data_IF_044529820021
#
_entry.id   IF_044529820021
#
_cell.length_a   1.000
_cell.length_b   1.000
_cell.length_c   1.000
_cell.angle_alpha   90.00
_cell.angle_beta   90.00
_cell.angle_gamma   90.00
#
_symmetry.space_group_name_H-M   'P 1'
#
loop_
_entity.id
_entity.type
_entity.pdbx_description
1 polymer ?
#
# COMPACT_ATOMS: atom_id res chain seq x y z
N UNK A 1 -15.63 -1.89 4.35
CA UNK A 1 -14.46 -1.76 4.99
C UNK A 1 -13.95 -0.88 4.42
N UNK A 2 -13.55 0.23 4.71
CA UNK A 2 -12.43 1.41 3.98
C UNK A 2 -11.29 1.08 4.16
N UNK A 3 -10.30 0.99 2.63
CA UNK A 3 -9.05 0.81 3.43
C UNK A 3 -7.55 1.59 1.92
N UNK A 4 -7.08 2.09 2.25
CA UNK A 4 -6.15 2.80 1.45
C UNK A 4 -4.72 1.54 0.77
N UNK A 5 -4.40 2.15 -0.24
CA UNK A 5 -3.52 1.12 -1.29
C UNK A 5 -2.09 2.08 -1.44
N UNK A 6 -1.40 1.88 -1.05
CA UNK A 6 0.12 2.66 -1.25
C UNK A 6 0.98 1.93 -2.58
N UNK A 7 0.88 2.54 -3.60
CA UNK A 7 2.12 2.30 -4.72
C UNK A 7 2.79 3.58 -4.97
N UNK A 8 3.36 3.04 -5.65
CA UNK A 8 4.79 3.75 -6.34
C UNK A 8 5.09 3.31 -7.72
N UNK A 9 5.82 4.31 -7.99
CA UNK A 9 6.56 4.03 -9.53
C UNK A 9 7.91 4.62 -9.51
N UNK A 10 8.99 3.62 -9.75
CA UNK A 10 10.61 4.08 -9.93
C UNK A 10 10.43 4.92 -11.05
N UNK A 11 11.24 5.85 -10.62
CA UNK A 11 12.25 6.95 -11.57
C UNK A 11 13.09 6.20 -12.69
N UNK A 12 13.49 4.86 -12.43
CA UNK A 12 14.37 3.66 -13.00
C UNK A 12 13.50 3.48 -14.53
N UNK A 13 14.36 3.86 -15.72
CA UNK A 13 14.03 3.79 -16.80
C UNK A 13 13.78 2.35 -16.99
N UNK A 14 14.29 1.36 -16.53
CA UNK A 14 13.78 0.00 -16.82
C UNK A 14 13.52 -0.62 -15.69
N UNK A 15 12.36 0.20 -14.94
CA UNK A 15 11.24 0.18 -13.90
C UNK A 15 10.28 0.77 -13.74
N UNK A 16 9.44 0.69 -15.25
CA UNK A 16 7.93 1.19 -15.23
C UNK A 16 7.02 0.90 -14.88
N UNK A 17 6.96 -0.25 -13.95
CA UNK A 17 5.70 -0.66 -13.57
C UNK A 17 5.45 0.02 -12.23
N UNK A 18 4.08 0.16 -11.57
CA UNK A 18 3.84 0.34 -10.23
C UNK A 18 4.30 -1.05 -9.30
N UNK A 19 5.12 -0.65 -8.12
CA UNK A 19 4.92 -0.81 -6.94
C UNK A 19 4.04 -1.13 -6.28
N UNK A 20 3.25 -2.07 -5.22
CA UNK A 20 2.39 -2.55 -4.58
C UNK A 20 3.36 -2.47 -3.46
N UNK A 21 3.14 -1.33 -2.51
CA UNK A 21 3.82 -1.39 -1.10
C UNK A 21 3.16 -2.01 -0.01
N UNK A 22 1.56 -2.27 -0.03
CA UNK A 22 0.68 -2.25 0.86
C UNK A 22 -0.67 -1.81 1.26
N UNK A 23 -1.45 -2.21 2.29
CA UNK A 23 -2.43 -1.84 1.87
C UNK A 23 -2.70 -0.99 3.83
N UNK A 24 -3.42 -0.34 4.17
CA UNK A 24 -3.46 0.61 5.34
C UNK A 24 -5.18 0.60 5.42
N UNK A 25 -5.08 0.95 6.80
CA UNK A 25 -6.81 0.55 7.49
C UNK A 25 -7.33 2.02 7.58
N UNK A 26 -6.50 3.37 7.13
CA UNK A 26 -6.56 4.43 7.44
C UNK A 26 -5.85 5.28 6.45
N UNK A 27 -6.41 6.63 6.13
CA UNK A 27 -5.48 7.53 5.29
C UNK A 27 -4.09 7.93 5.81
N UNK A 28 -4.03 8.20 7.04
CA UNK A 28 -3.35 8.65 8.18
C UNK A 28 -1.84 7.71 7.75
N UNK A 29 -2.06 6.60 8.39
CA UNK A 29 -1.27 5.00 8.23
C UNK A 29 -0.68 4.99 6.69
N UNK A 30 -0.93 5.13 5.59
CA UNK A 30 -0.82 5.09 3.89
C UNK A 30 0.17 6.37 3.71
N UNK A 31 -0.47 7.50 4.06
CA UNK A 31 0.36 8.37 4.04
C UNK A 31 1.67 8.70 4.92
N UNK A 32 1.92 8.07 6.10
CA UNK A 32 3.03 7.75 6.89
C UNK A 32 3.91 6.93 5.79
N UNK A 33 3.50 5.83 5.39
CA UNK A 33 4.36 4.92 4.70
C UNK A 33 4.80 6.23 3.31
N UNK A 34 3.93 6.77 2.80
CA UNK A 34 3.76 7.39 1.56
C UNK A 34 5.47 8.43 1.87
N UNK A 35 5.23 9.34 3.04
CA UNK A 35 5.94 10.37 3.58
C UNK A 35 7.59 9.87 3.57
N UNK A 36 7.42 8.22 4.06
CA UNK A 36 8.76 7.42 4.37
C UNK A 36 9.26 7.08 3.23
N UNK A 37 8.34 6.68 2.25
CA UNK A 37 9.05 6.54 0.48
C UNK A 37 9.60 7.53 -0.24
N UNK A 38 8.92 8.55 0.39
CA UNK A 38 9.44 9.90 -0.47
C UNK A 38 11.10 10.69 0.16
N UNK A 39 10.97 10.10 1.90
CA UNK A 39 12.07 10.44 2.22
C UNK A 39 13.60 9.88 2.31
N UNK A 40 12.99 8.40 1.39
CA UNK A 40 14.28 7.24 1.39
C UNK A 40 15.52 8.05 0.30
N UNK A 41 16.47 6.44 -0.01
CA UNK A 41 17.76 6.86 -0.40
C UNK A 41 17.30 7.20 -2.08
N UNK A 42 16.47 6.23 -2.49
CA UNK A 42 15.97 6.38 -3.73
C UNK A 42 14.49 6.64 -3.59
N UNK A 43 13.73 8.31 -3.74
CA UNK A 43 12.32 8.12 -3.30
C UNK A 43 11.62 8.16 -4.81
N UNK A 44 10.48 7.09 -4.79
CA UNK A 44 10.11 7.03 -6.28
C UNK A 44 9.60 8.43 -7.00
N UNK A 45 9.60 8.24 -8.36
CA UNK A 45 9.23 9.34 -9.43
C UNK A 45 7.49 9.57 -9.20
N UNK A 46 6.99 8.94 -8.72
CA UNK A 46 5.65 8.95 -8.37
C UNK A 46 5.01 7.88 -7.17
N UNK A 47 4.16 8.28 -6.14
CA UNK A 47 3.35 7.87 -4.97
C UNK A 47 1.70 7.82 -4.88
N UNK A 48 1.28 6.59 -5.22
CA UNK A 48 -0.24 6.81 -5.51
C UNK A 48 -0.76 6.44 -3.86
N UNK A 49 -1.77 7.21 -3.34
CA UNK A 49 -2.92 6.02 -2.64
C UNK A 49 -4.19 6.24 -3.02
N UNK A 50 -4.06 4.85 -3.07
CA UNK A 50 -5.98 4.71 -3.54
C UNK A 50 -6.99 4.34 -2.57
N UNK A 51 -7.86 5.35 -2.30
CA UNK A 51 -9.30 4.16 -1.42
C UNK A 51 -9.69 3.02 -2.05
N UNK A 52 -10.24 2.77 -1.03
CA UNK A 52 -11.03 1.45 -1.54
C UNK A 52 -12.14 1.24 -0.66
N UNK A 53 -13.19 0.90 -1.40
CA UNK A 53 -14.47 0.44 0.04
C UNK A 53 -14.58 -1.04 -0.73
N UNK A 54 -14.34 -2.11 -0.12
CA UNK A 54 -14.40 -3.45 -0.40
C UNK A 54 -15.48 -3.65 0.45
N UNK A 55 -16.90 -4.61 0.35
CA UNK A 55 -17.67 -5.55 1.04
C UNK A 55 -16.26 -6.57 1.89
N UNK A 56 -17.13 -6.71 3.37
CA UNK A 56 -16.34 -7.40 4.03
C UNK A 56 -15.34 -8.99 3.89
N UNK A 57 -16.24 -9.74 2.61
CA UNK A 57 -16.12 -10.93 2.50
C UNK A 57 -14.64 -10.74 1.56
N UNK A 58 -15.02 -9.26 0.51
CA UNK A 58 -13.86 -9.38 -0.72
C UNK A 58 -12.37 -8.91 0.32
N UNK A 59 -12.49 -7.70 1.03
CA UNK A 59 -11.63 -7.72 1.99
C UNK A 59 -10.86 -9.07 2.42
N UNK A 60 -11.60 -9.71 3.31
CA UNK A 60 -10.53 -11.51 3.59
C UNK A 60 -10.17 -11.82 2.37
N UNK A 61 -10.07 -11.77 0.97
CA UNK A 61 -9.97 -12.54 -0.22
C UNK A 61 -8.97 -11.59 -0.44
N UNK A 62 -9.24 -10.60 -0.85
CA UNK A 62 -7.96 -9.35 -1.00
C UNK A 62 -6.76 -9.58 -0.02
N UNK A 63 -6.87 -9.46 0.92
CA UNK A 63 -6.05 -9.64 2.34
C UNK A 63 -5.10 -11.36 2.00
N UNK A 64 -5.89 -11.69 1.85
CA UNK A 64 -4.96 -13.52 1.91
C UNK A 64 -4.48 -13.85 0.34
N UNK A 65 -4.88 -12.67 -1.07
CA UNK A 65 -3.94 -12.86 -1.46
C UNK A 65 -2.44 -12.18 -1.91
N UNK A 66 -1.97 -10.89 -1.04
CA UNK A 66 -0.84 -10.46 -0.61
C UNK A 66 0.12 -11.39 -0.08
N UNK A 67 -0.35 -12.29 1.12
CA UNK A 67 0.10 -13.31 1.66
C UNK A 67 1.54 -14.39 1.25
N UNK A 68 1.67 -14.18 -0.39
CA UNK A 68 2.98 -15.26 -0.75
C UNK A 68 4.15 -14.25 -0.70
N UNK A 69 4.31 -12.47 -0.53
CA UNK A 69 5.55 -11.95 -0.26
C UNK A 69 5.23 -10.31 0.59
N UNK A 70 5.75 -9.96 1.72
CA UNK A 70 5.34 -8.52 1.98
C UNK A 70 4.12 -8.17 3.07
N UNK A 71 3.95 -8.87 4.10
CA UNK A 71 2.73 -9.08 4.93
C UNK A 71 3.02 -8.72 6.23
N UNK A 72 4.15 -8.22 6.63
CA UNK A 72 4.91 -7.67 7.94
C UNK A 72 4.26 -6.72 8.55
N UNK A 73 3.63 -5.61 7.73
CA UNK A 73 3.02 -4.11 7.56
C UNK A 73 1.58 -4.50 8.19
N UNK A 74 0.94 -5.67 8.11
CA UNK A 74 -0.72 -5.35 8.13
C UNK A 74 -1.06 -6.11 9.60
N UNK A 75 -1.44 -4.92 10.15
CA UNK A 75 -2.00 -5.27 11.46
C UNK A 75 -3.08 -4.64 11.69
N UNK A 76 -3.69 -5.57 11.94
CA UNK A 76 -5.92 -5.38 11.88
C UNK A 76 -5.73 -4.61 13.20
N UNK A 77 -6.46 -3.62 13.25
CA UNK A 77 -6.59 -2.57 14.75
C UNK A 77 -8.27 -2.71 15.03
N UNK A 78 -8.11 -3.89 16.08
CA UNK A 78 -9.10 -4.36 17.12
C UNK A 78 -10.13 -2.95 17.49
N UNK A 79 -11.24 -2.60 17.37
CA UNK A 79 -12.19 -1.74 17.91
C UNK A 79 -12.37 -1.80 19.31
#
# INVERSE_FOLDING_TARGET
>A
MTFFEVEYTSDDYYDCYPHKVGIYPTFEKAMEKAIALSNGENPPAEIDIWQWELAKNEYNTTRNWHKNRHDDDFKEVAK
#
